data_IF_304184523531
#
_entry.id   IF_304184523531
#
_cell.length_a   1.000
_cell.length_b   1.000
_cell.length_c   1.000
_cell.angle_alpha   90.00
_cell.angle_beta   90.00
_cell.angle_gamma   90.00
#
_symmetry.space_group_name_H-M   'P 1'
#
loop_
_entity.id
_entity.type
_entity.pdbx_description
1 polymer ?
#
# COMPACT_ATOMS: atom_id res chain seq x y z
N UNK A 1 -24.05 19.08 0.73
CA UNK A 1 -22.81 19.85 0.30
C UNK A 1 -22.19 19.88 -1.13
N UNK A 2 -21.59 20.56 -1.48
CA UNK A 2 -21.15 20.01 -2.93
C UNK A 2 -19.89 19.93 -3.02
N UNK A 3 -19.28 18.77 -3.25
CA UNK A 3 -17.77 18.81 -2.72
C UNK A 3 -17.04 18.62 -4.55
N UNK A 4 -16.29 19.06 -4.71
CA UNK A 4 -15.52 19.50 -5.89
C UNK A 4 -14.47 17.88 -5.83
N UNK A 5 -14.67 17.06 -6.92
CA UNK A 5 -13.41 16.04 -6.65
C UNK A 5 -12.62 15.86 -7.99
N UNK A 6 -11.49 15.76 -8.70
CA UNK A 6 -10.75 15.68 -9.56
C UNK A 6 -10.54 13.85 -9.72
N UNK A 7 -11.14 13.43 -10.93
CA UNK A 7 -11.03 11.93 -11.01
C UNK A 7 -9.31 12.07 -12.59
N UNK A 8 -9.02 10.81 -12.44
CA UNK A 8 -7.92 10.87 -13.28
C UNK A 8 -8.16 10.51 -14.67
N UNK A 9 -9.19 10.95 -15.35
CA UNK A 9 -10.08 11.46 -16.72
C UNK A 9 -10.14 13.15 -16.71
N UNK A 10 -8.87 13.58 -16.76
CA UNK A 10 -8.82 15.04 -16.84
C UNK A 10 -10.04 15.57 -17.67
N UNK A 11 -11.02 16.39 -18.17
CA UNK A 11 -11.75 17.15 -18.50
C UNK A 11 -12.70 18.37 -17.80
N UNK A 12 -13.07 17.71 -16.55
CA UNK A 12 -14.19 18.02 -15.58
C UNK A 12 -14.09 17.86 -14.65
N UNK A 13 -14.29 19.06 -13.68
CA UNK A 13 -14.41 19.27 -12.26
C UNK A 13 -15.42 18.62 -11.88
N UNK A 14 -16.01 17.68 -11.12
CA UNK A 14 -17.33 16.90 -11.05
C UNK A 14 -17.68 17.53 -9.24
N UNK A 15 -18.67 18.13 -9.27
CA UNK A 15 -19.13 18.35 -8.19
C UNK A 15 -20.03 16.85 -7.57
N UNK A 16 -19.67 16.42 -6.71
CA UNK A 16 -20.72 15.37 -5.81
C UNK A 16 -21.15 15.92 -4.58
N UNK A 17 -22.69 15.58 -5.11
CA UNK A 17 -23.07 15.68 -3.71
C UNK A 17 -23.54 14.42 -2.89
N UNK A 18 -24.31 14.85 -2.06
CA UNK A 18 -24.69 14.09 -0.46
C UNK A 18 -24.88 12.47 -1.09
N UNK A 19 -26.18 12.70 -2.30
CA UNK A 19 -26.53 11.37 -2.96
C UNK A 19 -25.60 10.42 -3.86
N UNK A 20 -24.53 11.25 -4.58
CA UNK A 20 -23.83 10.88 -5.32
C UNK A 20 -22.83 10.22 -4.39
N UNK A 21 -22.09 10.52 -3.65
CA UNK A 21 -21.75 9.90 -2.77
C UNK A 21 -21.80 8.34 -1.48
N UNK A 22 -23.27 8.62 -1.73
CA UNK A 22 -24.51 7.65 -0.87
C UNK A 22 -23.87 6.54 -2.41
N UNK A 23 -24.68 6.77 -3.33
CA UNK A 23 -24.57 5.57 -4.48
C UNK A 23 -23.17 5.48 -4.45
N UNK A 24 -22.07 6.16 -4.59
CA UNK A 24 -20.46 5.53 -5.05
C UNK A 24 -20.45 4.68 -3.85
N UNK A 25 -20.73 4.86 -2.56
CA UNK A 25 -20.49 3.97 -1.31
C UNK A 25 -21.71 2.76 -1.83
N UNK A 26 -22.32 2.66 -2.20
CA UNK A 26 -23.48 1.62 -2.52
C UNK A 26 -22.46 0.67 -3.25
N UNK A 27 -22.41 1.60 -4.05
CA UNK A 27 -21.69 0.98 -5.44
C UNK A 27 -19.96 0.11 -4.92
N UNK A 28 -19.54 0.68 -4.29
CA UNK A 28 -18.75 -0.07 -3.48
C UNK A 28 -18.88 -1.49 -2.52
N UNK A 29 -19.87 -1.30 -2.19
CA UNK A 29 -19.99 -2.34 -0.76
C UNK A 29 -21.00 -3.78 -2.13
N UNK A 30 -21.66 -3.34 -2.85
CA UNK A 30 -21.70 -4.41 -4.14
C UNK A 30 -20.74 -5.31 -4.79
N UNK A 31 -19.22 -4.37 -5.27
CA UNK A 31 -18.30 -4.74 -5.82
C UNK A 31 -17.95 -5.66 -4.55
N UNK A 32 -17.47 -5.04 -3.39
CA UNK A 32 -16.84 -6.27 -2.44
C UNK A 32 -17.91 -7.04 -1.99
N UNK A 33 -19.08 -6.96 -2.35
CA UNK A 33 -20.07 -8.43 -2.58
C UNK A 33 -19.92 -9.67 -3.32
N UNK A 34 -19.61 -8.67 -4.14
CA UNK A 34 -19.40 -9.46 -5.71
C UNK A 34 -18.41 -10.26 -5.67
N UNK A 35 -16.98 -9.00 -5.08
CA UNK A 35 -15.89 -10.21 -4.89
C UNK A 35 -15.79 -11.10 -3.64
N UNK A 36 -16.47 -11.29 -2.50
CA UNK A 36 -16.25 -11.88 -1.37
C UNK A 36 -17.38 -13.65 -2.54
N UNK A 37 -18.43 -12.98 -2.96
CA UNK A 37 -18.61 -14.48 -3.68
C UNK A 37 -18.07 -15.22 -4.43
N UNK A 38 -17.18 -14.73 -5.20
CA UNK A 38 -16.35 -14.97 -6.16
C UNK A 38 -15.10 -15.90 -5.12
N UNK A 39 -14.88 -15.45 -4.22
CA UNK A 39 -14.26 -15.71 -3.44
C UNK A 39 -14.80 -16.79 -2.86
N UNK A 40 -15.95 -17.28 -2.58
CA UNK A 40 -16.46 -18.37 -1.87
C UNK A 40 -16.84 -19.34 -2.71
N UNK A 41 -16.75 -19.19 -4.18
CA UNK A 41 -16.71 -20.36 -5.02
C UNK A 41 -15.66 -20.85 -5.20
N UNK A 42 -14.16 -19.78 -5.34
CA UNK A 42 -12.86 -20.28 -5.16
C UNK A 42 -12.51 -21.00 -4.07
N UNK A 43 -12.98 -21.05 -2.97
CA UNK A 43 -12.71 -21.31 -1.59
C UNK A 43 -13.34 -22.93 -1.62
N UNK A 44 -14.40 -22.85 -2.05
CA UNK A 44 -15.15 -24.05 -2.32
C UNK A 44 -14.40 -25.43 -2.94
N UNK A 45 -13.72 -24.41 -4.20
CA UNK A 45 -13.36 -25.14 -5.33
C UNK A 45 -11.99 -25.56 -4.51
N UNK A 46 -11.34 -24.98 -3.31
CA UNK A 46 -10.21 -25.39 -2.98
C UNK A 46 -10.14 -26.21 -1.68
N UNK A 47 -11.41 -26.17 -0.96
CA UNK A 47 -11.42 -27.05 -0.18
C UNK A 47 -10.65 -28.09 0.39
N UNK A 48 -10.35 -28.87 -0.88
CA UNK A 48 -10.32 -30.38 -0.57
C UNK A 48 -8.51 -30.73 -1.07
N UNK A 49 -8.01 -29.44 -1.14
CA UNK A 49 -6.79 -29.62 -1.46
C UNK A 49 -5.37 -29.35 -0.86
N UNK A 50 -4.97 -30.77 -0.58
CA UNK A 50 -3.95 -30.52 0.13
C UNK A 50 -2.60 -29.77 -0.26
N UNK A 51 -1.41 -29.06 0.96
CA UNK A 51 -0.71 -28.64 0.72
C UNK A 51 -0.81 -27.04 -0.29
N UNK A 52 -1.94 -26.81 0.18
CA UNK A 52 -2.43 -25.31 -0.49
C UNK A 52 -2.12 -24.10 0.62
N UNK A 53 -1.52 -23.31 -0.46
CA UNK A 53 -1.52 -21.48 0.30
C UNK A 53 -2.14 -20.90 -0.68
N UNK A 54 -3.64 -19.83 -0.01
CA UNK A 54 -3.91 -19.44 -0.72
C UNK A 54 -3.40 -17.62 -0.11
N UNK A 55 -3.51 -16.73 -1.10
CA UNK A 55 -2.96 -15.29 -0.63
C UNK A 55 -3.96 -14.31 -1.19
N UNK A 56 -4.93 -13.33 -0.38
CA UNK A 56 -5.74 -12.37 -0.75
C UNK A 56 -4.69 -11.29 -0.57
N UNK A 57 -4.82 -10.30 -1.92
CA UNK A 57 -4.24 -9.22 -1.50
C UNK A 57 -4.27 -7.59 -2.49
N UNK A 58 -3.96 -6.60 -2.44
CA UNK A 58 -4.69 -5.94 -3.38
C UNK A 58 -3.11 -4.95 -3.80
N UNK A 59 -3.08 -4.52 -5.39
CA UNK A 59 -1.70 -3.97 -5.49
C UNK A 59 -1.61 -2.47 -4.97
N UNK A 60 -3.15 -1.83 -5.14
CA UNK A 60 -3.33 -0.59 -4.00
C UNK A 60 -4.67 -0.33 -3.89
N UNK A 61 -4.70 0.41 -2.99
CA UNK A 61 -6.33 0.73 -2.41
C UNK A 61 -7.12 1.72 -3.27
N UNK A 62 -8.54 2.62 -2.70
CA UNK A 62 -9.09 3.67 -3.59
C UNK A 62 -9.08 4.53 -2.54
N UNK A 63 -9.40 5.64 -2.70
CA UNK A 63 -9.73 7.05 -1.83
C UNK A 63 -11.18 7.15 -2.30
N UNK A 64 -12.06 7.06 -0.79
CA UNK A 64 -13.63 7.28 -1.28
C UNK A 64 -13.93 8.97 -0.85
N UNK A 65 -13.12 9.59 -1.30
CA UNK A 65 -14.02 10.80 -0.36
C UNK A 65 -12.99 11.74 1.18
N UNK A 66 -11.95 10.86 1.85
CA UNK A 66 -11.41 10.94 2.99
C UNK A 66 -10.64 12.04 2.70
N UNK A 67 -10.11 12.20 1.63
CA UNK A 67 -8.93 13.82 1.18
C UNK A 67 -9.66 14.26 0.14
N UNK A 68 -11.03 14.64 0.36
CA UNK A 68 -11.64 15.04 -1.03
C UNK A 68 -11.43 15.01 -2.44
N UNK A 69 -11.21 13.52 -2.76
CA UNK A 69 -11.15 12.79 -4.47
C UNK A 69 -11.71 11.55 -4.22
N UNK A 70 -11.92 11.18 -5.15
CA UNK A 70 -12.54 9.70 -5.32
C UNK A 70 -10.93 8.87 -6.37
N UNK A 71 -10.86 7.65 -6.23
CA UNK A 71 -9.95 6.83 -7.31
C UNK A 71 -8.37 7.38 -6.52
N UNK A 72 -7.51 6.51 -7.30
CA UNK A 72 -5.84 6.08 -6.83
C UNK A 72 -5.17 6.99 -7.46
N UNK A 73 -5.36 8.36 -7.37
CA UNK A 73 -4.05 9.28 -7.93
C UNK A 73 -2.74 9.13 -6.32
N UNK A 74 -1.62 8.87 -7.04
CA UNK A 74 -0.79 9.23 -6.31
C UNK A 74 -0.30 10.24 -5.36
N UNK A 75 -1.07 10.00 -4.56
CA UNK A 75 -1.22 10.35 -3.32
C UNK A 75 -0.92 8.98 -2.33
N UNK A 76 -0.01 9.02 -1.38
CA UNK A 76 0.32 8.05 -0.16
C UNK A 76 -0.51 7.68 1.25
N UNK A 77 -1.76 8.27 0.96
CA UNK A 77 -2.42 8.28 2.23
C UNK A 77 -2.81 6.39 2.56
N UNK A 78 -3.61 6.09 3.39
CA UNK A 78 -3.66 4.86 3.71
C UNK A 78 -4.48 4.02 3.27
N UNK A 79 -5.95 4.97 2.52
CA UNK A 79 -6.71 4.34 1.62
C UNK A 79 -6.41 3.84 0.71
N UNK A 80 -5.15 4.57 0.04
CA UNK A 80 -4.44 3.59 -1.24
C UNK A 80 -3.37 2.93 -1.24
N UNK A 81 -2.35 2.79 -0.13
CA UNK A 81 -1.29 2.36 0.59
C UNK A 81 -1.25 1.08 1.36
N UNK A 82 -2.54 1.55 2.25
CA UNK A 82 -2.68 -0.42 3.06
C UNK A 82 -3.69 -0.86 2.52
N UNK A 83 -3.05 -2.18 1.85
CA UNK A 83 -3.89 -2.59 1.47
C UNK A 83 -4.50 -4.05 1.71
N UNK A 84 -5.41 -4.85 1.86
CA UNK A 84 -5.48 -5.98 2.67
C UNK A 84 -4.16 -7.08 1.83
N UNK A 85 -4.14 -7.93 3.13
CA UNK A 85 -3.13 -9.06 2.68
C UNK A 85 -3.17 -9.97 3.93
N UNK A 86 -4.03 -10.93 3.29
CA UNK A 86 -4.22 -12.58 3.99
C UNK A 86 -3.73 -13.59 3.23
N UNK A 87 -3.12 -14.24 4.30
CA UNK A 87 -2.33 -15.83 4.07
C UNK A 87 -3.10 -16.49 4.46
N UNK A 88 -3.36 -17.58 4.40
CA UNK A 88 -4.28 -18.88 4.34
C UNK A 88 -3.37 -20.25 3.66
N UNK A 89 -2.97 -20.99 4.60
CA UNK A 89 -2.29 -22.30 4.33
C UNK A 89 -2.98 -23.64 5.43
N UNK A 90 -2.64 -25.18 4.11
CA UNK A 90 -2.89 -26.21 4.59
C UNK A 90 -1.88 -27.00 6.30
N UNK A 91 -0.71 -26.18 5.84
CA UNK A 91 0.11 -26.36 6.76
C UNK A 91 -0.48 -26.02 8.24
N UNK A 92 -0.42 -26.36 9.38
CA UNK A 92 -0.87 -25.79 10.57
C UNK A 92 0.33 -25.26 11.00
N UNK A 93 1.74 -25.83 10.50
CA UNK A 93 2.75 -24.75 11.85
C UNK A 93 2.90 -23.64 10.81
N UNK A 94 3.34 -23.48 9.38
CA UNK A 94 3.29 -21.82 8.93
C UNK A 94 2.10 -21.23 9.19
N UNK A 95 1.12 -21.83 8.87
CA UNK A 95 -0.37 -20.87 9.59
C UNK A 95 -1.02 -20.35 11.00
N UNK A 96 0.53 -21.60 12.07
CA UNK A 96 0.64 -20.46 13.01
C UNK A 96 1.90 -19.52 13.47
N UNK A 97 2.72 -20.05 12.65
CA UNK A 97 4.14 -18.97 12.35
C UNK A 97 3.42 -17.28 12.07
N UNK A 98 2.78 -17.52 10.73
CA UNK A 98 2.02 -16.02 9.99
C UNK A 98 1.31 -15.77 10.72
N UNK A 99 0.36 -16.46 11.78
CA UNK A 99 -0.20 -15.51 13.11
C UNK A 99 0.69 -14.63 13.75
N UNK A 100 1.57 -14.75 14.08
CA UNK A 100 2.53 -14.16 14.99
C UNK A 100 2.86 -12.88 14.11
N UNK A 101 3.09 -12.29 12.87
CA UNK A 101 2.96 -11.29 11.79
C UNK A 101 1.89 -10.77 11.99
N UNK A 102 0.52 -10.86 12.00
CA UNK A 102 -0.28 -9.77 11.88
C UNK A 102 -0.62 -8.56 12.30
N UNK A 103 0.54 -7.81 13.30
CA UNK A 103 0.74 -6.64 13.13
C UNK A 103 2.28 -6.05 13.32
N UNK A 104 2.97 -6.87 11.94
CA UNK A 104 4.41 -6.72 12.00
C UNK A 104 3.87 -5.32 10.61
N UNK A 105 4.71 -4.69 10.13
CA UNK A 105 4.80 -3.91 8.94
C UNK A 105 5.32 -4.76 7.50
N UNK A 106 4.51 -5.10 6.88
CA UNK A 106 4.73 -5.52 5.56
C UNK A 106 4.11 -4.87 4.28
N UNK A 107 5.45 -4.91 3.04
CA UNK A 107 5.32 -4.47 2.06
C UNK A 107 4.79 -5.35 0.88
N UNK A 108 4.24 -5.48 0.14
CA UNK A 108 3.98 -6.20 -1.76
C UNK A 108 5.12 -6.45 -1.70
N UNK A 109 5.91 -6.25 -1.87
CA UNK A 109 7.59 -6.32 -2.26
C UNK A 109 8.06 -7.67 -1.37
N UNK A 110 7.53 -8.03 -0.29
CA UNK A 110 7.83 -8.74 0.44
C UNK A 110 7.82 -9.85 0.63
N UNK A 111 6.52 -10.33 0.18
CA UNK A 111 5.95 -11.57 -0.49
C UNK A 111 6.53 -12.68 -1.19
N UNK A 112 7.39 -11.97 -2.13
CA UNK A 112 7.88 -12.47 -2.87
C UNK A 112 9.24 -13.45 -2.32
N UNK A 113 9.50 -12.67 -1.70
CA UNK A 113 11.07 -13.04 -0.72
C UNK A 113 10.58 -14.18 0.23
N UNK A 114 9.38 -13.77 0.84
CA UNK A 114 8.74 -14.21 2.30
C UNK A 114 8.88 -16.32 1.49
N UNK A 115 7.77 -15.86 0.31
CA UNK A 115 7.57 -17.44 -0.85
C UNK A 115 8.12 -18.25 -0.67
N UNK A 116 9.27 -17.47 -1.32
CA UNK A 116 10.69 -18.18 -1.71
C UNK A 116 11.54 -18.89 -0.49
N UNK A 117 11.39 -17.61 0.75
CA UNK A 117 12.00 -18.90 2.01
C UNK A 117 11.10 -20.19 2.68
N UNK A 118 9.45 -19.90 2.42
CA UNK A 118 8.69 -21.28 2.58
C UNK A 118 8.87 -22.39 1.67
N UNK A 119 9.51 -21.96 0.64
CA UNK A 119 9.57 -23.12 -0.70
C UNK A 119 11.23 -23.70 -0.16
N UNK A 120 11.81 -22.66 0.25
CA UNK A 120 13.27 -22.98 0.76
C UNK A 120 13.95 -23.25 -0.80
N UNK A 121 13.99 -22.26 -1.13
CA UNK A 121 14.24 -21.17 -2.06
C UNK A 121 15.08 -20.47 -1.77
N UNK A 122 16.04 -20.40 -1.92
CA UNK A 122 17.54 -19.01 -2.11
C UNK A 122 16.60 -17.73 -3.27
N UNK A 123 16.40 -16.20 -2.35
CA UNK A 123 15.63 -15.75 -3.18
C UNK A 123 17.07 -14.84 -3.59
N UNK A 124 17.24 -14.81 -4.66
CA UNK A 124 18.20 -13.52 -5.47
C UNK A 124 17.77 -12.57 -6.16
N UNK A 125 16.01 -12.34 -6.36
CA UNK A 125 15.33 -11.09 -6.73
C UNK A 125 15.31 -10.62 -5.82
N UNK A 126 13.78 -8.86 -6.23
CA UNK A 126 13.24 -8.51 -5.74
C UNK A 126 14.05 -7.98 -4.50
N UNK A 127 13.55 -6.72 -3.66
CA UNK A 127 14.30 -5.52 -2.70
C UNK A 127 13.56 -5.75 -1.50
N UNK A 128 12.60 -6.60 -1.24
CA UNK A 128 11.90 -7.34 -0.18
C UNK A 128 12.45 -7.84 0.76
N UNK A 129 11.82 -8.15 2.45
CA UNK A 129 12.45 -8.81 2.86
C UNK A 129 11.74 -10.98 3.42
N UNK A 130 12.33 -11.65 3.46
CA UNK A 130 11.32 -12.53 4.62
C UNK A 130 10.66 -12.04 5.79
N UNK A 131 9.28 -11.92 5.82
CA UNK A 131 8.79 -11.36 7.26
C UNK A 131 8.52 -12.19 8.05
N UNK A 132 8.40 -13.52 7.96
CA UNK A 132 8.66 -14.40 8.68
C UNK A 132 10.60 -14.96 9.37
N UNK A 133 11.63 -14.18 9.03
CA UNK A 133 12.84 -14.07 9.24
C UNK A 133 13.10 -12.81 9.80
N UNK A 134 12.47 -11.41 9.44
CA UNK A 134 13.02 -10.38 10.07
C UNK A 134 12.05 -9.60 10.05
N UNK A 135 11.64 -8.44 10.91
CA UNK A 135 10.88 -7.19 10.88
C UNK A 135 11.60 -6.28 10.72
N UNK A 136 10.82 -4.87 9.76
CA UNK A 136 10.75 -3.63 9.39
C UNK A 136 9.87 -2.82 10.79
N UNK A 137 10.88 -1.51 10.95
CA UNK A 137 10.43 -0.50 11.50
C UNK A 137 9.66 0.51 10.94
N UNK A 138 9.59 0.17 9.16
CA UNK A 138 9.30 1.92 8.71
C UNK A 138 9.04 0.29 7.18
N UNK A 139 7.51 1.05 6.26
CA UNK A 139 7.52 0.80 5.25
C UNK A 139 7.79 2.14 4.39
N UNK A 140 7.70 1.95 2.90
CA UNK A 140 8.15 3.28 1.96
C UNK A 140 7.52 2.69 1.02
N UNK A 141 6.38 3.34 0.18
CA UNK A 141 5.78 3.74 -0.80
C UNK A 141 5.90 5.33 -1.55
N UNK A 142 5.91 4.84 -3.02
CA UNK A 142 6.33 5.79 -3.95
C UNK A 142 5.24 5.94 -4.82
N UNK A 143 5.45 6.92 -5.90
CA UNK A 143 4.65 7.34 -7.29
C UNK A 143 5.00 8.36 -7.44
N UNK A 144 4.83 8.41 -8.93
CA UNK A 144 5.74 9.48 -9.38
C UNK A 144 3.96 10.14 -10.76
N UNK A 145 3.79 11.27 -10.67
CA UNK A 145 2.93 12.09 -11.10
C UNK A 145 3.14 13.36 -11.63
N UNK A 146 2.66 13.18 -13.06
CA UNK A 146 3.03 14.09 -14.36
C UNK A 146 3.32 15.42 -13.49
N UNK A 147 4.60 16.41 -14.18
CA UNK A 147 4.23 17.59 -14.20
C UNK A 147 3.16 18.69 -14.30
N UNK A 148 2.32 18.53 -15.39
CA UNK A 148 1.10 19.08 -15.51
C UNK A 148 -0.19 18.42 -15.74
N UNK A 149 0.28 17.47 -14.99
CA UNK A 149 -1.21 16.77 -15.10
C UNK A 149 -1.77 15.69 -13.68
N UNK A 150 -1.94 14.97 -13.23
CA UNK A 150 -3.05 14.09 -12.42
C UNK A 150 -2.65 12.99 -12.36
N UNK A 151 -2.35 12.32 -13.49
CA UNK A 151 -1.64 11.13 -13.87
C UNK A 151 -0.60 10.52 -13.27
N UNK A 152 -0.40 9.15 -13.23
CA UNK A 152 0.73 8.60 -13.50
C UNK A 152 1.58 9.00 -14.29
N UNK A 153 3.22 9.23 -13.35
CA UNK A 153 4.08 9.26 -14.85
C UNK A 153 5.40 8.47 -14.92
N UNK A 154 4.69 7.41 -15.69
CA UNK A 154 5.82 5.98 -15.62
C UNK A 154 7.23 6.43 -16.11
N UNK A 155 7.73 7.62 -16.36
CA UNK A 155 8.68 8.05 -16.81
C UNK A 155 9.69 8.42 -15.65
N UNK A 156 9.14 8.89 -14.58
CA UNK A 156 9.22 9.07 -13.03
C UNK A 156 10.24 10.56 -13.41
N UNK A 157 10.52 11.56 -14.11
CA UNK A 157 10.41 12.77 -14.44
C UNK A 157 9.75 13.86 -13.87
N UNK A 158 8.71 13.34 -13.65
CA UNK A 158 7.72 14.23 -13.18
C UNK A 158 7.87 14.78 -11.27
N UNK A 159 6.54 14.65 -11.12
CA UNK A 159 6.57 15.00 -9.48
C UNK A 159 6.28 13.76 -8.35
N UNK A 160 7.47 13.06 -7.82
CA UNK A 160 8.06 12.52 -6.63
C UNK A 160 6.80 12.32 -5.81
N UNK A 161 5.96 11.36 -5.36
CA UNK A 161 5.12 11.33 -4.17
C UNK A 161 5.69 10.29 -3.76
N UNK A 162 5.70 10.03 -1.85
CA UNK A 162 6.50 9.20 -1.22
C UNK A 162 5.99 8.87 0.42
N UNK A 163 6.07 8.31 1.14
CA UNK A 163 5.51 8.33 2.40
C UNK A 163 6.46 6.91 2.79
N UNK A 164 6.78 7.58 4.27
CA UNK A 164 7.45 6.41 4.80
C UNK A 164 6.41 6.31 6.41
N UNK A 165 6.28 5.51 6.41
CA UNK A 165 4.90 4.96 7.20
C UNK A 165 5.76 4.01 8.32
N UNK A 166 5.67 4.58 9.81
CA UNK A 166 5.69 3.48 10.89
C UNK A 166 4.62 2.69 11.65
N UNK A 167 4.37 2.10 12.60
CA UNK A 167 3.51 1.79 12.95
C UNK A 167 2.60 2.78 14.21
N UNK A 168 3.69 3.96 14.46
CA UNK A 168 2.84 4.99 15.42
C UNK A 168 3.10 6.16 14.36
N UNK A 169 3.31 6.49 13.66
CA UNK A 169 3.61 8.37 12.65
C UNK A 169 3.62 7.95 10.62
N UNK A 170 3.12 8.57 9.96
CA UNK A 170 3.91 8.59 8.67
C UNK A 170 4.47 10.07 8.43
N UNK A 171 5.39 10.07 7.88
CA UNK A 171 5.98 11.02 7.13
C UNK A 171 5.26 11.28 5.32
N UNK A 172 5.41 11.79 4.71
CA UNK A 172 4.93 11.89 3.42
C UNK A 172 5.13 13.17 2.86
N UNK A 173 5.96 12.97 1.79
CA UNK A 173 5.79 14.39 0.46
C UNK A 173 5.26 14.36 -0.72
N UNK A 174 4.11 14.71 -0.41
CA UNK A 174 3.30 14.91 -1.33
C UNK A 174 3.29 16.16 -2.34
N UNK A 175 3.59 16.62 -3.67
CA UNK A 175 3.73 17.80 -4.44
C UNK A 175 4.40 18.84 -4.18
N UNK A 176 5.91 18.51 -3.42
CA UNK A 176 6.42 19.28 -2.53
C UNK A 176 6.24 19.78 -1.27
N UNK A 177 4.96 19.69 -0.96
CA UNK A 177 4.80 19.61 0.49
C UNK A 177 4.92 18.57 1.39
N UNK A 178 5.67 18.59 2.59
CA UNK A 178 5.52 17.72 3.87
C UNK A 178 4.48 17.83 4.66
N UNK A 179 4.58 16.51 4.85
CA UNK A 179 3.19 16.14 6.10
C UNK A 179 4.15 15.18 7.17
N UNK A 180 3.51 15.28 8.23
CA UNK A 180 3.67 14.42 9.29
C UNK A 180 2.12 14.38 10.13
N UNK A 181 2.07 12.66 10.24
CA UNK A 181 0.45 12.35 10.40
C UNK A 181 0.94 11.38 11.62
N UNK A 182 0.13 11.45 13.02
CA UNK A 182 0.36 10.51 14.22
C UNK A 182 -0.47 9.30 14.05
N UNK A 183 -0.14 8.39 13.96
CA UNK A 183 -1.16 7.44 13.42
C UNK A 183 -1.73 6.75 14.93
N UNK A 184 -1.33 6.87 15.83
CA UNK A 184 -1.71 6.30 16.85
C UNK A 184 -3.17 7.56 17.54
N UNK A 185 -3.06 8.50 17.53
CA UNK A 185 -4.11 9.50 17.43
C UNK A 185 -5.20 9.96 16.25
N UNK A 186 -4.72 9.79 15.06
CA UNK A 186 -5.30 10.26 13.23
C UNK A 186 -5.00 9.02 12.73
N UNK A 187 -5.42 7.98 12.77
CA UNK A 187 -5.49 6.90 11.71
C UNK A 187 -6.04 7.32 10.49
N UNK A 188 -6.77 8.45 10.09
CA UNK A 188 -7.32 8.94 9.25
C UNK A 188 -6.80 10.11 8.33
N UNK A 189 -5.49 10.21 9.16
CA UNK A 189 -4.34 11.45 8.41
C UNK A 189 -4.94 12.18 8.07
N UNK A 190 -6.02 13.29 8.92
CA UNK A 190 -6.80 14.56 8.82
C UNK A 190 -6.45 15.75 9.05
N UNK A 191 -5.07 15.29 10.07
CA UNK A 191 -4.48 16.52 11.06
C UNK A 191 -2.89 16.62 10.71
N UNK A 192 -2.35 16.57 9.81
CA UNK A 192 -0.99 16.91 9.94
C UNK A 192 -0.05 17.78 10.73
N UNK A 193 1.00 16.92 11.09
CA UNK A 193 1.46 18.01 12.83
C UNK A 193 2.52 18.70 11.99
N UNK A 194 3.26 19.52 12.47
CA UNK A 194 4.61 19.82 11.99
C UNK A 194 5.88 18.93 11.65
N UNK A 195 6.86 18.83 10.97
CA UNK A 195 7.54 18.03 10.50
C UNK A 195 9.06 18.73 11.71
N UNK A 196 8.77 17.80 12.63
CA UNK A 196 10.68 18.21 13.16
C UNK A 196 11.87 17.70 12.25
N UNK A 197 12.92 18.24 12.98
CA UNK A 197 13.97 18.30 12.31
C UNK A 197 14.72 16.36 12.67
N UNK A 198 14.23 16.15 14.08
CA UNK A 198 14.50 14.45 14.17
C UNK A 198 13.70 13.69 13.61
N UNK A 199 12.74 13.79 13.02
CA UNK A 199 11.65 13.18 12.23
C UNK A 199 12.57 12.83 10.82
N UNK A 200 12.90 14.78 10.25
CA UNK A 200 13.41 14.67 8.57
C UNK A 200 14.51 13.73 8.84
N UNK A 201 15.62 13.72 9.87
CA UNK A 201 16.94 12.72 10.00
C UNK A 201 16.52 11.46 9.77
N UNK A 202 15.65 10.89 10.29
CA UNK A 202 15.31 9.69 10.56
C UNK A 202 14.51 9.03 9.47
N UNK A 203 13.76 9.90 8.50
CA UNK A 203 13.15 9.96 7.15
C UNK A 203 14.05 9.81 5.97
N UNK A 204 15.56 10.47 5.92
CA UNK A 204 16.58 10.56 5.40
C UNK A 204 17.14 9.39 5.44
N UNK A 205 17.69 9.14 7.01
CA UNK A 205 18.06 7.25 7.07
C UNK A 205 17.07 6.22 6.22
N UNK A 206 15.81 6.32 6.37
CA UNK A 206 15.20 5.84 5.79
C UNK A 206 15.05 5.42 4.29
N UNK A 207 15.13 6.68 3.57
CA UNK A 207 15.47 6.92 2.50
C UNK A 207 16.67 6.39 1.79
N UNK A 208 17.68 6.75 2.18
CA UNK A 208 18.97 6.14 2.04
C UNK A 208 19.10 4.78 2.03
N UNK A 209 18.40 3.65 2.95
CA UNK A 209 18.50 2.26 3.21
C UNK A 209 17.58 2.00 2.02
N UNK A 210 16.76 2.39 1.86
CA UNK A 210 15.64 1.72 0.63
C UNK A 210 16.74 2.41 -0.80
N UNK A 211 17.80 3.42 -0.93
CA UNK A 211 18.07 3.65 -2.42
C UNK A 211 19.26 2.17 -2.22
N UNK A 212 19.96 2.01 -0.81
CA UNK A 212 20.46 1.01 -0.68
C UNK A 212 20.28 -0.35 -1.52
N UNK A 213 19.17 -0.54 -0.98
CA UNK A 213 18.34 -2.21 -1.80
C UNK A 213 18.39 -1.86 -2.86
N UNK A 214 17.81 -1.09 -3.24
CA UNK A 214 17.38 -0.82 -4.78
C UNK A 214 18.93 -0.68 -5.62
N UNK A 215 19.86 0.27 -5.29
CA UNK A 215 20.83 -0.22 -5.84
C UNK A 215 21.55 -1.57 -6.05
N UNK A 216 21.61 -2.29 -4.83
CA UNK A 216 22.50 -3.76 -4.77
C UNK A 216 21.09 -4.13 -5.73
N UNK A 217 19.88 -4.61 -5.55
CA UNK A 217 19.06 -5.54 -6.27
C UNK A 217 19.71 -4.96 -7.96
N UNK A 218 19.32 -3.91 -8.66
CA UNK A 218 20.25 -3.43 -9.65
C UNK A 218 21.22 -4.32 -10.28
N UNK A 219 22.85 -4.01 -9.16
CA UNK A 219 23.95 -4.66 -9.45
C UNK A 219 23.26 -5.83 -9.41
N UNK A 220 22.84 -6.47 -9.07
CA UNK A 220 22.71 -8.05 -9.18
C UNK A 220 21.89 -8.54 -10.85
N UNK A 221 21.42 -7.89 -10.85
CA UNK A 221 20.60 -8.08 -12.06
C UNK A 221 21.21 -7.57 -13.39
N UNK A 222 21.78 -8.04 -13.92
CA UNK A 222 22.46 -7.83 -14.52
C UNK A 222 21.34 -7.61 -16.12
N UNK A 223 20.82 -6.56 -16.20
CA UNK A 223 20.75 -5.89 -17.30
C UNK A 223 21.64 -5.41 -18.52
#
# INVERSE_FOLDING_TARGET
RELAVILQNEKKKLVLNDTDLKQLKKLRKSIIKHINKNLDDISSYLSDRENLMVVITSDHGEELMEHRNVDHLSKPYDEIIHVPFAIYTTDGNLQKELREHVNDLVSLVDFSITLAGVLGIRANFGIGINFLRGKRNYVYSEGFRQQNGFRHDPTRQGARNFSVRTLSWKYMMLNGKEMLFDLTNDLQEQNPLVVEESVKKEVKTFINQENRKWLSWKAKCKF
#
